data_IF_317710349293
#
_entry.id   IF_317710349293
#
_cell.length_a   1.000
_cell.length_b   1.000
_cell.length_c   1.000
_cell.angle_alpha   90.00
_cell.angle_beta   90.00
_cell.angle_gamma   90.00
#
_symmetry.space_group_name_H-M   'P 1'
#
loop_
_entity.id
_entity.type
_entity.pdbx_description
1 polymer ?
#
# COMPACT_ATOMS: atom_id res chain seq x y z
N UNK A 1 -9.93 13.16 3.18
CA UNK A 1 -8.48 12.81 2.66
C UNK A 1 -8.73 11.39 2.03
N UNK A 2 -7.93 11.33 1.51
CA UNK A 2 -8.07 9.86 0.78
C UNK A 2 -6.64 9.09 1.21
N UNK A 3 -6.98 7.71 1.66
CA UNK A 3 -5.71 7.13 2.05
C UNK A 3 -5.29 5.84 0.80
N UNK A 4 -4.00 5.40 0.95
CA UNK A 4 -3.97 4.58 0.64
C UNK A 4 -2.56 3.30 1.25
N UNK A 5 -3.21 2.04 1.21
CA UNK A 5 -2.74 1.47 2.20
C UNK A 5 -1.22 0.66 1.31
N UNK A 6 -0.13 0.54 2.27
CA UNK A 6 0.84 -0.15 1.44
C UNK A 6 0.40 -1.66 1.62
N UNK A 7 1.01 -2.52 1.33
CA UNK A 7 0.69 -4.02 0.99
C UNK A 7 0.85 -4.58 2.31
N UNK A 8 1.84 -4.29 3.50
CA UNK A 8 1.84 -4.92 4.82
C UNK A 8 0.68 -4.57 5.78
N UNK A 9 0.12 -2.95 5.20
CA UNK A 9 -0.99 -2.50 6.20
C UNK A 9 -2.11 -3.18 5.21
N UNK A 10 -2.66 -3.65 4.47
CA UNK A 10 -3.42 -4.67 3.84
C UNK A 10 -3.67 -6.04 4.21
N UNK A 11 -2.27 -6.63 4.52
CA UNK A 11 -2.06 -7.90 4.82
C UNK A 11 -2.56 -8.15 6.44
N UNK A 12 -2.48 -6.74 7.09
CA UNK A 12 -2.68 -6.64 8.30
C UNK A 12 -4.32 -6.60 8.68
N UNK A 13 -4.65 -5.71 8.26
CA UNK A 13 -6.61 -5.49 8.05
C UNK A 13 -7.17 -7.14 7.46
N UNK A 14 -6.53 -7.89 6.76
CA UNK A 14 -7.05 -8.89 5.99
C UNK A 14 -6.53 -10.34 7.09
N UNK A 15 -5.62 -10.24 8.17
CA UNK A 15 -5.74 -11.12 8.81
C UNK A 15 -5.82 -10.76 10.34
N UNK A 16 -6.51 -9.46 10.08
CA UNK A 16 -7.12 -9.21 11.58
C UNK A 16 -5.88 -8.61 12.73
N UNK A 17 -4.48 -8.28 11.86
CA UNK A 17 -3.50 -8.19 12.80
C UNK A 17 -3.30 -6.97 13.56
N UNK A 18 -3.27 -7.25 14.90
CA UNK A 18 -3.18 -6.28 15.67
C UNK A 18 -2.24 -5.18 15.56
N UNK A 19 -1.35 -5.30 14.96
CA UNK A 19 -0.43 -4.36 14.41
C UNK A 19 -0.64 -3.41 13.65
N UNK A 20 -1.54 -3.36 13.04
CA UNK A 20 -2.97 -2.14 12.09
C UNK A 20 -3.76 -1.59 13.31
N UNK A 21 -3.06 -0.49 13.49
CA UNK A 21 -3.91 0.33 14.81
C UNK A 21 -5.71 0.24 14.94
N UNK A 22 -5.82 0.17 15.76
CA UNK A 22 -7.32 -0.14 15.91
C UNK A 22 -8.42 0.78 15.35
N UNK A 23 -7.62 2.09 15.30
CA UNK A 23 -8.34 3.25 14.85
C UNK A 23 -8.93 3.86 13.31
N UNK A 24 -7.43 2.99 12.87
CA UNK A 24 -7.49 2.75 11.42
C UNK A 24 -8.35 1.85 10.49
N UNK A 25 -8.30 0.97 11.32
CA UNK A 25 -9.33 -0.46 11.18
C UNK A 25 -10.94 -0.08 11.34
N UNK A 26 -10.94 0.29 12.28
CA UNK A 26 -12.36 1.06 12.60
C UNK A 26 -12.86 2.29 11.55
N UNK A 27 -11.85 3.57 11.31
CA UNK A 27 -11.85 4.21 10.25
C UNK A 27 -12.45 3.20 8.48
N UNK A 28 -11.73 2.37 8.38
CA UNK A 28 -11.44 1.93 7.13
C UNK A 28 -13.18 0.76 7.21
N UNK A 29 -13.78 0.57 8.21
CA UNK A 29 -15.08 -0.07 8.55
C UNK A 29 -16.04 0.84 8.85
N UNK A 30 -15.94 1.72 8.99
CA UNK A 30 -17.01 3.18 9.14
C UNK A 30 -16.73 4.11 7.79
N UNK A 31 -15.89 4.12 6.79
CA UNK A 31 -15.70 5.22 6.01
C UNK A 31 -15.94 4.24 4.20
N UNK A 32 -16.60 5.14 3.90
CA UNK A 32 -16.91 4.62 2.13
C UNK A 32 -16.13 5.38 1.21
N UNK A 33 -15.42 4.29 0.50
CA UNK A 33 -13.97 5.11 -0.51
C UNK A 33 -13.40 5.63 -0.30
N UNK A 34 -12.75 5.70 1.42
CA UNK A 34 -11.73 6.46 1.53
C UNK A 34 -10.38 6.08 1.54
N UNK A 35 -10.55 4.73 1.60
CA UNK A 35 -9.24 3.74 1.12
C UNK A 35 -9.29 2.95 -0.06
N UNK A 36 -7.63 2.94 -0.48
CA UNK A 36 -7.58 2.58 -1.48
C UNK A 36 -5.53 1.46 -1.07
N UNK A 37 -5.79 0.32 -2.37
CA UNK A 37 -4.82 -0.35 -2.32
C UNK A 37 -4.40 -0.31 -3.87
N UNK A 38 -3.15 -0.54 -4.47
CA UNK A 38 -2.85 -0.75 -5.75
C UNK A 38 -3.23 -2.28 -6.11
N UNK A 39 -2.92 -1.99 -7.16
CA UNK A 39 -3.57 -3.46 -7.90
C UNK A 39 -2.03 -4.12 -7.32
N UNK A 40 -0.89 -3.90 -7.36
CA UNK A 40 0.61 -4.76 -7.55
C UNK A 40 0.73 -5.31 -5.99
N UNK A 41 -0.26 -4.89 -5.45
CA UNK A 41 0.00 -4.95 -3.92
C UNK A 41 -0.68 -6.25 -3.78
N UNK A 42 -1.84 -6.53 -4.39
CA UNK A 42 -2.43 -8.24 -4.51
C UNK A 42 -1.91 -9.09 -5.20
N UNK A 43 -1.17 -8.94 -5.94
CA UNK A 43 -0.10 -9.76 -6.76
C UNK A 43 0.95 -10.07 -5.62
N UNK A 44 2.02 -9.50 -4.75
CA UNK A 44 2.31 -9.42 -3.83
C UNK A 44 2.08 -10.46 -2.94
N UNK A 45 0.52 -10.25 -2.31
CA UNK A 45 -0.44 -11.01 -1.45
C UNK A 45 -0.04 -12.31 -1.91
N UNK A 46 -0.70 -12.63 -3.10
CA UNK A 46 -0.76 -14.42 -3.83
C UNK A 46 1.12 -14.77 -3.86
N UNK A 47 2.00 -14.05 -4.29
CA UNK A 47 3.07 -14.69 -3.72
C UNK A 47 4.01 -14.39 -2.15
N UNK A 48 3.46 -13.92 -1.59
CA UNK A 48 3.40 -13.94 -0.34
C UNK A 48 2.74 -15.36 0.03
N UNK A 49 1.88 -15.49 -0.27
CA UNK A 49 0.87 -16.77 0.00
C UNK A 49 1.95 -17.73 -0.60
N UNK A 50 2.21 -18.44 -1.67
CA UNK A 50 2.63 -19.20 -2.61
C UNK A 50 3.99 -19.37 -1.36
N UNK A 51 4.68 -18.62 -1.41
CA UNK A 51 5.83 -18.81 -0.58
C UNK A 51 5.71 -19.06 1.14
N UNK A 52 4.76 -19.12 1.39
CA UNK A 52 3.73 -19.36 2.84
C UNK A 52 4.55 -18.44 3.82
N UNK A 53 4.87 -16.86 3.48
CA UNK A 53 5.55 -16.10 4.09
C UNK A 53 4.24 -15.18 5.10
N UNK A 54 3.36 -15.72 4.77
CA UNK A 54 1.90 -14.96 5.44
C UNK A 54 0.82 -15.93 5.54
N UNK A 55 0.14 -15.89 7.11
CA UNK A 55 -0.99 -16.84 6.91
C UNK A 55 -2.39 -16.57 6.35
N UNK A 56 -2.65 -16.03 5.49
CA UNK A 56 -3.68 -16.07 4.59
C UNK A 56 -4.28 -17.06 4.02
N UNK A 57 -5.61 -17.74 4.32
CA UNK A 57 -6.34 -18.61 4.26
C UNK A 57 -7.31 -17.77 2.99
N UNK A 58 -7.30 -17.37 2.53
CA UNK A 58 -8.07 -16.68 1.10
C UNK A 58 -7.82 -16.67 -0.12
N UNK A 59 -8.65 -17.26 -1.23
CA UNK A 59 -8.38 -17.16 -2.34
C UNK A 59 -8.01 -15.47 -3.02
N UNK A 60 -7.19 -15.10 -4.08
CA UNK A 60 -7.65 -13.70 -5.24
C UNK A 60 -8.86 -12.96 -4.95
N UNK A 61 -9.84 -14.54 -5.39
CA UNK A 61 -11.30 -13.84 -5.26
C UNK A 61 -11.98 -13.99 -3.76
N UNK A 62 -11.76 -13.89 -2.97
CA UNK A 62 -12.14 -13.70 -1.68
C UNK A 62 -11.54 -12.45 -1.26
N UNK A 63 -10.53 -12.68 -1.50
CA UNK A 63 -9.69 -11.37 -0.91
C UNK A 63 -10.58 -9.69 -1.76
N UNK A 64 -10.61 -10.61 -3.20
CA UNK A 64 -11.77 -9.02 -3.71
C UNK A 64 -13.08 -8.55 -3.18
N UNK A 65 -13.27 -9.82 -3.11
CA UNK A 65 -14.67 -9.65 -2.29
C UNK A 65 -14.76 -8.54 -0.75
N UNK A 66 -13.59 -8.91 -0.10
CA UNK A 66 -13.74 -8.31 1.16
C UNK A 66 -13.44 -6.96 0.92
N UNK A 67 -12.06 -6.55 0.31
CA UNK A 67 -12.02 -5.00 -0.44
C UNK A 67 -13.81 -4.54 -0.93
N UNK A 68 -14.15 -4.98 -1.62
CA UNK A 68 -15.58 -4.84 -2.19
C UNK A 68 -16.93 -4.17 -1.01
N UNK A 69 -16.74 -5.63 -0.26
CA UNK A 69 -17.83 -5.57 1.37
C UNK A 69 -17.03 -4.52 2.36
N UNK A 70 -15.75 -4.02 1.72
CA UNK A 70 -14.93 -2.96 2.95
C UNK A 70 -15.35 -1.91 2.15
N UNK A 71 -15.05 -1.21 0.95
CA UNK A 71 -15.47 -0.17 -0.06
C UNK A 71 -13.80 0.43 0.05
N UNK A 72 -12.98 -0.98 -0.15
CA UNK A 72 -11.64 -0.40 -0.10
C UNK A 72 -11.48 -0.34 -2.41
N UNK A 73 -11.27 0.96 -2.24
CA UNK A 73 -10.89 0.61 -3.95
C UNK A 73 -9.49 0.12 -4.53
N UNK A 74 -9.40 -0.86 -5.31
CA UNK A 74 -8.44 -1.16 -5.94
C UNK A 74 -8.40 -0.47 -7.09
N UNK A 75 -6.56 0.48 -7.11
CA UNK A 75 -6.10 1.00 -8.54
C UNK A 75 -5.47 0.61 -9.04
N UNK A 76 -5.33 1.01 -10.36
CA UNK A 76 -4.33 0.35 -11.32
C UNK A 76 -3.09 1.18 -11.41
N UNK A 77 -2.21 0.85 -12.12
CA UNK A 77 -1.11 1.84 -12.58
C UNK A 77 -1.82 2.55 -13.76
N UNK A 78 -1.84 3.67 -13.95
CA UNK A 78 -2.10 4.78 -15.16
C UNK A 78 -0.97 5.08 -15.24
N UNK A 79 -0.72 5.35 -17.27
CA UNK A 79 0.36 6.04 -17.81
C UNK A 79 0.98 7.34 -16.67
N UNK A 80 0.06 7.92 -16.12
CA UNK A 80 0.33 9.28 -14.90
C UNK A 80 1.27 8.47 -14.04
N UNK A 81 1.04 7.55 -13.70
CA UNK A 81 1.66 7.17 -12.33
C UNK A 81 3.08 6.04 -12.95
N UNK A 82 3.00 5.32 -14.08
CA UNK A 82 4.09 5.13 -14.89
C UNK A 82 5.23 6.13 -14.87
N UNK A 83 4.52 6.96 -15.87
CA UNK A 83 5.27 8.31 -16.47
C UNK A 83 6.13 8.66 -14.89
N UNK A 84 5.33 9.33 -13.68
CA UNK A 84 6.08 9.27 -12.36
C UNK A 84 7.42 8.34 -12.10
N UNK A 85 6.63 7.56 -11.71
CA UNK A 85 7.51 6.27 -11.54
C UNK A 85 9.05 6.66 -12.72
N UNK A 86 8.47 6.28 -13.70
CA UNK A 86 10.13 6.96 -14.17
C UNK A 86 10.99 7.55 -14.17
N UNK A 87 10.03 8.67 -13.64
CA UNK A 87 11.12 10.08 -13.53
C UNK A 87 11.61 9.69 -11.87
N UNK A 88 11.17 9.30 -11.09
CA UNK A 88 11.44 9.22 -9.52
C UNK A 88 13.21 8.59 -9.77
N UNK A 89 13.97 9.20 -8.98
CA UNK A 89 15.27 8.88 -8.89
C UNK A 89 15.11 8.06 -7.65
N UNK A 90 16.36 7.09 -7.81
CA UNK A 90 16.68 6.43 -6.84
C UNK A 90 16.92 6.47 -5.55
N UNK A 91 16.19 6.58 -4.40
CA UNK A 91 16.07 6.70 -3.26
C UNK A 91 17.69 6.55 -2.57
N UNK A 92 18.76 6.46 -1.72
CA UNK A 92 19.78 5.71 -1.50
C UNK A 92 19.23 5.96 0.31
N UNK A 93 19.15 4.53 0.56
CA UNK A 93 19.06 4.48 2.02
C UNK A 93 19.77 3.43 2.95
N UNK A 94 20.57 4.37 3.61
CA UNK A 94 21.63 3.27 4.41
C UNK A 94 22.95 2.86 3.30
N UNK A 95 22.81 3.82 2.30
CA UNK A 95 24.40 3.30 1.70
C UNK A 95 23.84 2.83 0.21
N UNK A 96 22.44 2.43 0.20
CA UNK A 96 22.66 1.64 -1.14
C UNK A 96 20.56 2.10 -1.76
N UNK A 97 20.73 2.02 -2.69
CA UNK A 97 19.53 2.26 -3.59
C UNK A 97 18.49 1.30 -3.31
N UNK A 98 17.40 2.42 -3.02
CA UNK A 98 16.03 1.23 -2.73
C UNK A 98 15.36 1.64 -4.33
N UNK A 99 15.56 -0.15 -4.30
CA UNK A 99 14.91 -0.05 -5.84
C UNK A 99 13.87 -1.52 -5.80
N UNK A 100 13.20 -1.36 -4.91
CA UNK A 100 11.80 -2.71 -5.03
C UNK A 100 10.51 -1.80 -5.62
N UNK A 101 10.46 -2.89 -6.62
CA UNK A 101 9.36 -2.42 -7.63
C UNK A 101 8.08 -1.81 -6.80
N UNK A 102 7.78 -2.94 -6.28
CA UNK A 102 6.30 -3.23 -5.60
C UNK A 102 6.48 -1.87 -4.75
N UNK A 103 7.07 -1.72 -4.03
CA UNK A 103 7.07 -0.22 -2.69
C UNK A 103 7.08 0.96 -3.43
N UNK A 104 8.64 1.04 -4.70
CA UNK A 104 8.05 1.99 -5.32
C UNK A 104 6.78 2.95 -6.38
N UNK A 105 6.24 2.03 -6.71
CA UNK A 105 5.23 2.07 -7.69
C UNK A 105 4.19 2.30 -6.64
N UNK A 106 3.68 1.68 -5.29
CA UNK A 106 3.01 2.31 -3.90
C UNK A 106 3.04 3.57 -3.94
N UNK A 107 4.02 3.92 -3.70
CA UNK A 107 4.85 5.27 -3.40
C UNK A 107 4.65 6.20 -4.55
N UNK A 108 4.69 5.70 -5.68
CA UNK A 108 4.65 6.93 -6.93
C UNK A 108 2.91 6.92 -7.08
N UNK A 109 2.19 6.14 -6.74
CA UNK A 109 0.79 5.80 -6.74
C UNK A 109 -0.12 7.01 -5.93
N UNK A 110 0.96 6.78 -4.65
CA UNK A 110 -0.01 7.38 -3.51
C UNK A 110 0.62 9.48 -3.81
N UNK A 111 1.81 9.36 -3.96
CA UNK A 111 1.99 10.66 -4.64
C UNK A 111 1.44 11.66 -5.67
N UNK A 112 1.41 10.31 -6.66
CA UNK A 112 0.82 11.36 -8.06
C UNK A 112 -1.31 11.11 -7.85
N UNK A 113 -1.70 10.08 -6.93
CA UNK A 113 -3.33 10.76 -6.82
C UNK A 113 -3.49 11.41 -5.57
N UNK A 114 -2.61 12.05 -4.72
CA UNK A 114 -2.14 12.52 -3.88
C UNK A 114 -3.24 12.21 -2.43
N UNK A 115 -2.47 10.51 -2.28
CA UNK A 115 -3.52 10.32 -1.09
C UNK A 115 -2.40 9.80 0.29
N UNK A 116 -2.59 10.07 0.95
CA UNK A 116 -1.69 9.49 1.99
C UNK A 116 -1.43 8.24 2.13
N UNK A 117 -0.22 7.92 2.10
CA UNK A 117 -0.08 6.66 2.15
C UNK A 117 0.20 5.78 3.75
N UNK A 118 -0.03 5.02 4.14
CA UNK A 118 -0.43 3.86 5.65
C UNK A 118 0.28 3.09 5.13
N UNK A 119 1.70 3.44 6.10
CA UNK A 119 2.98 2.01 6.01
C UNK A 119 3.46 2.06 7.75
N UNK A 120 4.10 1.03 7.71
CA UNK A 120 5.18 0.85 9.02
C UNK A 120 6.50 0.46 8.29
N UNK A 121 6.64 0.74 6.76
CA UNK A 121 8.60 0.34 6.62
C UNK A 121 8.81 2.02 7.12
N UNK A 122 10.04 1.31 8.01
CA UNK A 122 10.85 2.49 8.17
C UNK A 122 11.43 3.29 6.78
N UNK A 123 11.94 2.54 5.58
CA UNK A 123 12.20 3.33 4.24
C UNK A 123 11.40 4.30 3.90
N UNK A 124 10.29 4.54 3.74
CA UNK A 124 9.27 5.27 3.60
C UNK A 124 9.69 6.94 3.49
N UNK A 125 9.87 7.44 5.02
CA UNK A 125 10.07 8.28 4.93
C UNK A 125 10.97 9.08 4.42
N UNK A 126 12.14 8.58 4.14
CA UNK A 126 13.51 9.25 2.71
C UNK A 126 12.53 10.30 1.24
N UNK A 127 11.47 9.40 1.55
CA UNK A 127 10.60 9.60 0.55
C UNK A 127 9.62 10.73 0.53
N UNK A 128 8.95 10.92 1.76
CA UNK A 128 8.66 12.46 2.28
C UNK A 128 9.50 13.38 1.81
N UNK A 129 10.99 13.35 2.70
CA UNK A 129 11.64 14.03 2.83
C UNK A 129 11.93 14.78 0.73
N UNK A 130 12.07 13.74 -0.05
CA UNK A 130 12.71 13.98 -1.54
C UNK A 130 11.53 14.53 -2.46
N UNK A 131 9.75 13.82 -1.89
CA UNK A 131 9.22 13.41 -3.88
C UNK A 131 8.14 14.35 -2.56
N UNK A 132 7.76 14.70 -1.10
CA UNK A 132 6.56 15.29 -0.83
C UNK A 132 5.74 13.99 -1.07
N UNK A 133 5.97 12.55 -0.27
CA UNK A 133 4.69 11.69 -0.07
C UNK A 133 4.38 12.14 1.19
N UNK A 134 2.78 12.11 0.93
CA UNK A 134 1.68 12.10 2.39
C UNK A 134 2.16 10.91 3.11
N UNK A 135 2.56 10.66 4.57
CA UNK A 135 2.91 9.55 4.91
C UNK A 135 2.11 9.78 6.60
N UNK A 136 1.12 8.29 6.61
CA UNK A 136 0.75 8.07 7.93
C UNK A 136 1.57 7.20 8.42
N UNK A 137 2.84 7.18 9.35
CA UNK A 137 3.54 5.44 9.98
C UNK A 137 2.69 5.20 11.07
N UNK A 138 2.91 4.08 11.11
CA UNK A 138 2.20 2.81 12.07
C UNK A 138 3.13 2.35 12.54
#
# INVERSE_FOLDING_TARGET
MQYLLDTEALIWYLTDDRRLPEAIRSDIECSYRKYSVVAISLVEIVQLQQINRIKLRATPTQVMQVLEQAYIKVCEATPDILDFFHSMDFVVIDGRAHTDPFDRLIIASAIQTHKTLISSDRKFPEYRDQFGLQLLEI
#
